data_IF_702045077114
#
_entry.id   IF_702045077114
#
_cell.length_a   1.000
_cell.length_b   1.000
_cell.length_c   1.000
_cell.angle_alpha   90.00
_cell.angle_beta   90.00
_cell.angle_gamma   90.00
#
_symmetry.space_group_name_H-M   'P 1'
#
loop_
_entity.id
_entity.type
_entity.pdbx_description
1 polymer ?
#
# COMPACT_ATOMS: atom_id res chain seq x y z
N UNK A 1 20.48 -0.73 -14.91
CA UNK A 1 19.78 -1.89 -14.24
C UNK A 1 18.18 -1.89 -13.19
N UNK A 2 17.17 -2.16 -13.62
CA UNK A 2 16.43 -2.18 -12.80
C UNK A 2 16.43 -3.96 -11.86
N UNK A 3 15.76 -3.36 -10.63
CA UNK A 3 16.23 -4.21 -9.15
C UNK A 3 14.97 -4.99 -8.22
N UNK A 4 14.87 -5.96 -8.42
CA UNK A 4 13.90 -6.25 -7.44
C UNK A 4 14.03 -6.56 -6.13
N UNK A 5 13.70 -5.89 -5.31
CA UNK A 5 13.46 -5.30 -4.04
C UNK A 5 12.79 -6.31 -3.14
N UNK A 6 13.10 -6.72 -2.19
CA UNK A 6 12.93 -8.02 -1.29
C UNK A 6 12.90 -7.74 0.31
N UNK A 7 11.90 -6.85 0.82
CA UNK A 7 12.33 -5.75 1.83
C UNK A 7 11.37 -6.15 3.32
N UNK A 8 11.98 -7.22 4.07
CA UNK A 8 11.32 -7.11 5.97
C UNK A 8 11.53 -5.61 6.64
N UNK A 9 10.87 -4.90 7.22
CA UNK A 9 10.68 -4.05 7.99
C UNK A 9 10.49 -4.27 9.48
N UNK A 10 11.00 -4.34 10.30
CA UNK A 10 10.69 -4.12 11.84
C UNK A 10 10.92 -3.33 12.34
N UNK A 11 9.90 -2.55 12.53
CA UNK A 11 10.17 -1.11 13.73
C UNK A 11 8.93 0.18 12.87
N UNK A 12 9.06 1.05 13.76
CA UNK A 12 8.50 2.16 13.42
C UNK A 12 9.48 3.41 12.82
N UNK A 13 8.96 4.25 12.34
CA UNK A 13 9.85 5.39 11.68
C UNK A 13 10.38 4.84 10.29
N UNK A 14 10.27 3.78 9.57
CA UNK A 14 10.94 3.45 8.48
C UNK A 14 11.08 4.44 7.34
N UNK A 15 11.50 4.37 6.18
CA UNK A 15 11.44 4.48 4.75
C UNK A 15 11.83 4.14 3.94
N UNK A 16 11.07 3.78 3.01
CA UNK A 16 11.26 2.78 1.75
C UNK A 16 10.66 3.20 0.12
N UNK A 17 11.73 3.36 -0.35
CA UNK A 17 11.48 3.65 -1.67
C UNK A 17 12.23 2.36 -2.66
N UNK A 18 11.77 1.98 -3.41
CA UNK A 18 11.72 1.20 -4.64
C UNK A 18 12.04 1.54 -5.49
N UNK A 19 12.26 1.10 -7.31
CA UNK A 19 11.79 2.15 -8.42
C UNK A 19 11.45 1.28 -9.35
N UNK A 20 11.84 0.29 -10.08
CA UNK A 20 11.56 -0.96 -11.05
C UNK A 20 11.21 -1.84 -10.82
N UNK A 21 10.66 -3.02 -11.33
CA UNK A 21 9.94 -4.54 -11.58
C UNK A 21 9.35 -4.31 -10.40
N UNK A 22 8.65 -5.59 -10.47
CA UNK A 22 8.28 -6.57 -9.12
C UNK A 22 8.83 -6.44 -7.80
N UNK A 23 8.00 -5.65 -7.00
CA UNK A 23 8.88 -5.65 -5.64
C UNK A 23 7.70 -6.19 -4.73
N UNK A 24 8.77 -6.75 -3.57
CA UNK A 24 7.78 -7.33 -2.20
C UNK A 24 8.54 -6.43 -0.81
N UNK A 25 7.52 -5.84 -0.85
CA UNK A 25 7.39 -5.17 0.55
C UNK A 25 6.83 -6.01 1.83
N UNK A 26 7.13 -6.08 3.36
CA UNK A 26 6.84 -6.69 4.51
C UNK A 26 7.19 -5.37 5.42
N UNK A 27 5.89 -4.69 6.37
CA UNK A 27 6.72 -3.63 7.42
C UNK A 27 5.58 -4.10 8.15
N UNK A 28 6.09 -4.46 9.32
CA UNK A 28 5.56 -4.48 10.84
C UNK A 28 6.08 -3.53 11.48
N UNK A 29 5.33 -2.36 11.73
CA UNK A 29 5.72 -0.91 12.80
C UNK A 29 4.66 0.18 11.92
N UNK A 30 4.67 1.43 12.71
CA UNK A 30 4.23 2.52 12.97
C UNK A 30 4.85 3.44 12.32
N UNK A 31 3.81 4.25 11.43
CA UNK A 31 4.64 5.35 11.09
C UNK A 31 5.75 5.21 10.17
N UNK A 32 5.89 4.35 9.16
CA UNK A 32 6.66 3.86 7.86
C UNK A 32 6.05 4.56 6.85
N UNK A 33 7.06 4.99 5.89
CA UNK A 33 6.33 5.29 4.42
C UNK A 33 7.36 4.55 3.57
N UNK A 34 6.23 3.96 2.53
CA UNK A 34 6.33 2.94 1.88
C UNK A 34 6.16 3.62 0.31
N UNK A 35 6.87 3.15 -0.79
CA UNK A 35 6.89 3.51 -1.89
C UNK A 35 7.28 2.45 -3.37
N UNK A 36 6.45 2.29 -4.02
CA UNK A 36 7.38 0.75 -4.80
C UNK A 36 7.44 1.26 -6.21
N UNK A 37 6.65 2.20 -6.68
CA UNK A 37 7.34 2.84 -8.25
C UNK A 37 6.68 2.31 -9.09
N UNK A 38 7.37 1.37 -10.48
CA UNK A 38 6.88 0.99 -11.66
C UNK A 38 6.69 -0.88 -11.01
N UNK A 39 6.25 -1.45 -11.50
CA UNK A 39 6.45 -3.40 -11.19
C UNK A 39 4.74 -3.41 -10.92
N UNK A 40 4.42 -4.54 -10.59
CA UNK A 40 3.58 -5.36 -10.42
C UNK A 40 4.00 -5.75 -8.69
N UNK A 41 3.79 -4.53 -7.63
CA UNK A 41 4.34 -4.53 -6.31
C UNK A 41 3.48 -5.65 -5.31
N UNK A 42 3.73 -6.22 -4.21
CA UNK A 42 3.49 -7.04 -3.15
C UNK A 42 3.32 -5.76 -1.77
N UNK A 43 2.57 -5.26 -1.28
CA UNK A 43 3.24 -4.65 0.14
C UNK A 43 1.75 -5.08 1.32
N UNK A 44 2.30 -5.60 2.23
CA UNK A 44 1.84 -6.16 3.27
C UNK A 44 2.83 -5.53 4.40
N UNK A 45 1.17 -4.70 4.80
CA UNK A 45 1.80 -3.46 6.13
C UNK A 45 1.17 -3.37 7.78
N UNK A 46 1.58 -3.94 8.56
CA UNK A 46 1.00 -4.56 9.94
C UNK A 46 1.31 -3.36 10.54
N UNK A 47 0.58 -2.24 11.19
CA UNK A 47 0.95 -1.59 12.35
C UNK A 47 0.25 -0.11 12.10
N UNK A 48 0.26 1.07 12.93
CA UNK A 48 -0.35 2.24 12.94
C UNK A 48 0.01 3.10 12.07
N UNK A 49 -0.47 4.22 11.30
CA UNK A 49 -0.36 5.37 11.21
C UNK A 49 1.02 5.46 9.87
N UNK A 50 0.57 4.07 9.42
CA UNK A 50 1.60 4.42 8.19
C UNK A 50 1.37 4.97 6.58
N UNK A 51 2.06 4.68 5.79
CA UNK A 51 1.76 5.76 4.57
C UNK A 51 2.08 5.29 2.91
N UNK A 52 1.52 4.63 2.24
CA UNK A 52 1.57 3.51 1.38
C UNK A 52 1.34 4.31 -0.30
N UNK A 53 2.45 3.75 -0.95
CA UNK A 53 2.30 4.23 -2.30
C UNK A 53 2.28 3.22 -3.49
N UNK A 54 1.58 2.59 -4.24
CA UNK A 54 1.71 1.11 -4.96
C UNK A 54 2.46 2.03 -6.34
N UNK A 55 2.35 3.19 -6.67
CA UNK A 55 2.99 3.41 -7.59
C UNK A 55 1.82 3.31 -9.28
N UNK A 56 2.77 2.66 -10.35
CA UNK A 56 2.22 2.14 -11.45
C UNK A 56 2.15 0.28 -11.33
N UNK A 57 1.64 0.40 -11.79
CA UNK A 57 1.01 -1.55 -11.96
C UNK A 57 0.47 -2.20 -11.18
N UNK A 58 -0.30 -3.52 -11.63
CA UNK A 58 -1.55 -3.87 -10.85
C UNK A 58 -0.88 -4.17 -9.34
N UNK A 59 -1.28 -3.58 -8.68
CA UNK A 59 -0.35 -3.87 -7.05
C UNK A 59 -1.76 -4.38 -6.39
N UNK A 60 -0.74 -5.40 -5.10
CA UNK A 60 -1.64 -6.16 -4.19
C UNK A 60 -1.30 -5.43 -2.65
N UNK A 61 -1.87 -4.51 -2.28
CA UNK A 61 -1.83 -4.28 -1.08
C UNK A 61 -2.67 -4.15 0.02
N UNK A 62 -2.12 -4.95 0.96
CA UNK A 62 -2.36 -5.50 2.43
C UNK A 62 -2.21 -4.66 3.37
N UNK A 63 -3.01 -4.14 4.17
CA UNK A 63 -3.13 -3.58 5.36
C UNK A 63 -3.67 -3.58 6.58
N UNK A 64 -2.79 -4.13 7.50
CA UNK A 64 -3.84 -4.50 9.27
C UNK A 64 -3.38 -3.36 10.09
N UNK A 65 -4.17 -2.30 10.48
CA UNK A 65 -3.96 -1.47 11.27
C UNK A 65 -4.79 -0.19 11.68
N UNK A 66 -4.56 0.90 11.99
CA UNK A 66 -5.39 1.97 12.45
C UNK A 66 -4.76 3.29 11.55
N UNK A 67 -5.62 4.28 11.01
CA UNK A 67 -4.90 5.60 10.36
C UNK A 67 -4.18 5.76 9.43
N UNK A 68 -4.14 4.26 9.26
CA UNK A 68 -3.06 4.59 7.45
C UNK A 68 -3.26 4.77 6.10
N UNK A 69 -2.49 5.99 5.74
CA UNK A 69 -2.92 6.50 3.81
C UNK A 69 -2.27 5.47 3.36
N UNK A 70 -3.05 4.99 2.24
CA UNK A 70 -2.97 4.04 0.90
C UNK A 70 -3.33 4.82 0.05
N UNK A 71 -2.52 4.88 -0.76
CA UNK A 71 -2.42 5.52 -2.23
C UNK A 71 -2.31 3.81 -3.02
N UNK A 72 -2.69 3.47 -4.40
CA UNK A 72 -2.99 2.80 -5.39
C UNK A 72 -1.92 3.36 -6.65
N UNK A 73 -2.53 4.29 -6.79
CA UNK A 73 -1.74 5.14 -8.17
C UNK A 73 -2.41 4.49 -9.11
N UNK A 74 -1.37 4.11 -10.56
CA UNK A 74 -1.90 3.54 -11.95
C UNK A 74 -2.33 1.76 -12.00
N UNK A 75 -3.35 1.55 -12.61
CA UNK A 75 -3.53 -0.26 -12.79
C UNK A 75 -4.54 -0.44 -12.03
N UNK A 76 -4.51 -1.81 -12.33
CA UNK A 76 -5.76 -2.49 -11.66
C UNK A 76 -5.15 -3.14 -10.03
N UNK A 77 -5.36 -2.61 -8.99
CA UNK A 77 -5.14 -2.90 -8.09
C UNK A 77 -6.08 -3.52 -7.01
N UNK A 78 -5.42 -4.44 -5.93
CA UNK A 78 -6.17 -5.09 -4.98
C UNK A 78 -5.61 -4.73 -3.58
N UNK A 79 -6.81 -4.20 -2.73
CA UNK A 79 -6.85 -3.79 -1.28
C UNK A 79 -7.18 -4.82 -0.70
N UNK A 80 -6.54 -5.22 0.81
CA UNK A 80 -7.72 -5.57 1.40
C UNK A 80 -6.91 -4.96 2.83
N UNK A 81 -8.00 -3.91 3.45
CA UNK A 81 -7.39 -3.37 4.68
C UNK A 81 -8.37 -3.39 5.27
N UNK A 82 -8.12 -3.21 6.55
CA UNK A 82 -8.27 -4.13 8.08
C UNK A 82 -8.31 -2.78 9.30
N UNK A 83 -9.19 -2.66 10.09
CA UNK A 83 -8.59 -1.63 11.40
C UNK A 83 -9.63 -0.53 11.11
N UNK A 84 -9.39 0.64 11.90
CA UNK A 84 -10.12 2.01 11.59
C UNK A 84 -9.66 2.92 11.30
N UNK A 85 -10.27 3.75 10.77
CA UNK A 85 -9.64 5.41 10.05
C UNK A 85 -9.06 5.23 9.16
N UNK A 86 -8.68 4.11 8.27
CA UNK A 86 -7.72 4.39 7.23
C UNK A 86 -8.01 5.09 6.20
N UNK A 87 -7.81 5.60 5.35
CA UNK A 87 -7.79 6.36 4.13
C UNK A 87 -6.92 5.69 3.14
N UNK A 88 -7.82 5.62 1.90
CA UNK A 88 -7.21 4.68 0.85
C UNK A 88 -8.16 5.48 -0.21
N UNK A 89 -6.80 5.87 -1.01
CA UNK A 89 -7.32 6.22 -2.48
C UNK A 89 -6.90 4.96 -3.62
N UNK A 90 -7.84 4.54 -4.05
CA UNK A 90 -7.52 3.00 -4.82
C UNK A 90 -6.84 3.68 -6.11
N UNK A 91 -6.72 4.29 -6.63
CA UNK A 91 -6.02 5.19 -8.03
C UNK A 91 -7.02 5.17 -9.14
N UNK A 92 -6.94 4.91 -10.20
CA UNK A 92 -7.13 4.90 -11.85
C UNK A 92 -7.64 3.41 -11.93
N UNK A 93 -7.89 3.04 -12.95
CA UNK A 93 -8.47 2.06 -13.28
C UNK A 93 -9.32 1.30 -12.29
N UNK A 94 -9.81 -0.14 -13.04
CA UNK A 94 -11.06 -0.60 -12.01
C UNK A 94 -10.27 -1.39 -10.91
N UNK A 95 -10.23 -1.08 -9.67
CA UNK A 95 -9.62 -1.57 -8.40
C UNK A 95 -10.89 -2.10 -7.83
N UNK A 96 -10.28 -3.33 -6.94
CA UNK A 96 -11.05 -4.10 -5.87
C UNK A 96 -10.65 -3.88 -4.60
N UNK A 97 -11.63 -3.13 -4.36
CA UNK A 97 -11.41 -3.33 -2.40
C UNK A 97 -12.31 -3.78 -1.47
N UNK A 98 -11.51 -4.27 -0.69
CA UNK A 98 -12.25 -4.89 0.76
C UNK A 98 -11.81 -4.01 1.88
N UNK A 99 -12.57 -3.83 2.52
CA UNK A 99 -12.58 -2.83 4.02
C UNK A 99 -12.99 -3.02 5.06
N UNK A 100 -12.69 -3.06 6.19
CA UNK A 100 -13.34 -3.91 7.51
C UNK A 100 -12.68 -2.67 8.51
N UNK A 101 -13.41 -2.48 9.28
CA UNK A 101 -13.06 -1.60 10.18
C UNK A 101 -14.37 -0.49 10.51
N UNK A 102 -14.09 0.62 11.22
CA UNK A 102 -14.55 1.67 11.56
C UNK A 102 -14.32 2.99 11.26
N UNK A 103 -15.18 3.84 10.55
CA UNK A 103 -14.71 5.04 10.51
C UNK A 103 -13.59 5.55 9.31
N UNK A 104 -13.34 4.01 8.26
CA UNK A 104 -12.57 4.18 7.10
C UNK A 104 -13.29 5.01 6.11
N UNK A 105 -12.32 5.51 5.48
CA UNK A 105 -12.55 6.22 4.10
C UNK A 105 -11.97 5.84 2.91
N UNK A 106 -12.75 5.45 1.71
CA UNK A 106 -12.55 5.08 0.50
C UNK A 106 -12.90 6.31 -0.48
N UNK A 107 -11.57 6.79 -1.34
CA UNK A 107 -11.81 7.57 -2.33
C UNK A 107 -11.40 6.56 -3.90
N UNK A 108 -12.64 6.23 -4.69
CA UNK A 108 -12.60 5.41 -5.98
C UNK A 108 -12.10 6.18 -6.88
N UNK A 109 -10.97 6.61 -8.08
CA UNK A 109 -11.04 7.82 -9.07
C UNK A 109 -12.17 6.58 -9.99
N UNK A 110 -12.74 7.66 -10.90
CA UNK A 110 -13.42 6.63 -12.23
C UNK A 110 -12.33 5.94 -12.91
N UNK A 111 -12.56 4.98 -13.31
CA UNK A 111 -12.26 4.00 -14.45
C UNK A 111 -12.85 4.42 -15.67
#
# INVERSE_FOLDING_TARGET
MATKWNIDLDGDNNTVFTDLEDDTINANGSNNQIATGDGDDAIDVTGDSNWMDGGNGNDDITVSGNSNFISGGNGQNTFDVTGDSNFLGSGYDDDTVALQGDGNYVNTAAG
#
